data_IF_251073655686
#
_entry.id   IF_251073655686
#
_cell.length_a   1.000
_cell.length_b   1.000
_cell.length_c   1.000
_cell.angle_alpha   90.00
_cell.angle_beta   90.00
_cell.angle_gamma   90.00
#
_symmetry.space_group_name_H-M   'P 1'
#
loop_
_entity.id
_entity.type
_entity.pdbx_description
1 polymer ?
#
# COMPACT_ATOMS: atom_id res chain seq x y z
N UNK A 1 2.14 8.32 18.72
CA UNK A 1 2.82 8.49 16.83
C UNK A 1 3.63 7.48 16.67
N UNK A 2 3.61 6.34 16.08
CA UNK A 2 4.71 5.72 15.94
C UNK A 2 4.65 6.06 13.95
N UNK A 3 5.48 5.55 13.35
CA UNK A 3 6.09 6.09 12.31
C UNK A 3 5.74 4.80 11.16
N UNK A 4 4.89 4.43 11.11
CA UNK A 4 4.36 3.43 9.54
C UNK A 4 5.00 3.48 8.06
N UNK A 5 5.73 2.13 8.27
CA UNK A 5 6.89 1.65 7.65
C UNK A 5 6.33 0.78 6.20
N UNK A 6 6.56 0.92 5.44
CA UNK A 6 6.03 0.13 4.19
C UNK A 6 7.11 -0.33 3.35
N UNK A 7 7.26 -1.61 2.73
CA UNK A 7 8.28 -2.03 1.64
C UNK A 7 7.65 -2.84 0.89
N UNK A 8 8.03 -2.60 -0.20
CA UNK A 8 7.74 -3.04 -1.70
C UNK A 8 8.87 -4.17 -1.68
N UNK A 9 8.58 -5.57 -2.50
CA UNK A 9 8.95 -6.75 -2.99
C UNK A 9 8.50 -6.96 -4.40
N UNK A 10 9.39 -7.12 -5.12
CA UNK A 10 8.68 -7.81 -6.65
C UNK A 10 8.95 -9.37 -6.15
N UNK A 11 7.79 -9.77 -6.68
CA UNK A 11 7.69 -11.33 -6.33
C UNK A 11 7.03 -11.94 -8.40
N UNK A 12 7.41 -12.82 -8.25
CA UNK A 12 6.81 -13.40 -9.86
C UNK A 12 4.96 -13.18 -10.01
N UNK A 13 4.64 -13.70 -8.44
CA UNK A 13 3.11 -13.65 -8.16
C UNK A 13 2.52 -12.29 -7.96
N UNK A 14 3.66 -11.43 -8.20
CA UNK A 14 2.73 -9.89 -7.54
C UNK A 14 3.99 -8.58 -6.86
N UNK A 15 3.13 -8.18 -6.20
CA UNK A 15 3.68 -7.08 -5.32
C UNK A 15 3.40 -7.53 -3.95
N UNK A 16 4.97 -7.95 -3.37
CA UNK A 16 4.46 -7.86 -1.64
C UNK A 16 4.88 -6.49 -1.23
N UNK A 17 3.92 -6.11 -0.41
CA UNK A 17 3.89 -4.53 0.12
C UNK A 17 3.98 -5.26 1.90
N UNK A 18 5.28 -5.42 2.23
CA UNK A 18 4.88 -5.13 4.05
C UNK A 18 5.36 -4.46 5.19
N UNK A 19 4.18 -3.83 5.39
CA UNK A 19 4.38 -2.93 6.71
C UNK A 19 3.93 -3.31 8.45
N UNK A 20 4.61 -2.73 9.26
CA UNK A 20 4.30 -2.22 10.35
C UNK A 20 3.23 -1.91 10.78
N UNK A 21 1.97 -3.04 11.93
CA UNK A 21 0.64 -2.68 12.22
C UNK A 21 0.61 -2.61 13.88
N UNK A 22 0.64 -1.82 14.95
CA UNK A 22 0.06 -2.07 16.08
C UNK A 22 -1.39 -2.88 15.98
N UNK A 23 -1.29 -3.16 17.69
CA UNK A 23 -2.61 -4.21 18.22
C UNK A 23 -3.43 -3.44 18.20
N UNK A 24 -4.55 -3.48 17.45
CA UNK A 24 -6.16 -3.05 17.09
C UNK A 24 -6.17 -2.11 16.18
N UNK A 25 -5.39 -1.87 15.53
CA UNK A 25 -5.27 -0.86 14.36
C UNK A 25 -5.85 -1.58 13.47
N UNK A 26 -6.11 -0.59 12.09
CA UNK A 26 -6.81 -1.09 10.85
C UNK A 26 -6.04 -0.64 9.90
N UNK A 27 -4.84 -1.24 9.17
CA UNK A 27 -4.26 -0.83 7.66
C UNK A 27 -5.28 -0.66 6.57
N UNK A 28 -4.76 0.47 5.77
CA UNK A 28 -5.52 0.03 4.10
C UNK A 28 -4.66 0.46 3.12
N UNK A 29 -4.48 -0.32 2.59
CA UNK A 29 -3.41 -0.27 1.34
C UNK A 29 -4.42 0.92 -0.01
N UNK A 30 -3.55 1.60 -0.74
CA UNK A 30 -4.03 2.48 -1.44
C UNK A 30 -2.74 2.26 -2.30
N UNK A 31 -3.49 2.51 -3.97
CA UNK A 31 -2.54 2.41 -5.33
C UNK A 31 -2.68 3.63 -5.92
N UNK A 32 -1.43 4.17 -6.18
CA UNK A 32 -1.87 4.96 -7.94
C UNK A 32 -1.10 4.32 -8.86
N UNK A 33 -1.80 4.86 -10.41
CA UNK A 33 -1.42 4.45 -11.52
C UNK A 33 -1.21 5.16 -12.41
N UNK A 34 -0.20 5.09 -13.15
CA UNK A 34 0.61 6.12 -13.85
C UNK A 34 0.87 7.86 -13.20
N UNK A 35 1.40 7.79 -11.90
CA UNK A 35 1.88 8.83 -11.43
C UNK A 35 1.24 9.86 -10.61
N UNK A 36 1.75 10.97 -10.55
CA UNK A 36 1.22 12.25 -10.42
C UNK A 36 -0.14 13.10 -10.00
N UNK A 37 -0.46 12.39 -11.90
CA UNK A 37 -1.72 12.98 -11.80
C UNK A 37 -3.26 11.99 -11.95
N UNK A 38 -2.32 11.10 -11.68
CA UNK A 38 -3.93 9.93 -11.39
C UNK A 38 -4.37 10.33 -9.55
N UNK A 39 -5.80 9.29 -9.38
CA UNK A 39 -6.01 9.11 -8.22
C UNK A 39 -5.29 8.07 -7.32
N UNK A 40 -5.91 8.28 -6.08
CA UNK A 40 -5.01 7.33 -5.26
C UNK A 40 -7.38 5.96 -5.30
N UNK A 41 -6.35 5.03 -5.25
CA UNK A 41 -7.53 4.15 -5.03
C UNK A 41 -6.97 3.34 -3.87
N UNK A 42 -8.42 2.74 -3.34
CA UNK A 42 -8.22 2.15 -1.95
C UNK A 42 -8.02 0.26 -2.61
N UNK A 43 -7.19 -0.13 -2.82
CA UNK A 43 -6.86 -1.51 -3.17
C UNK A 43 -6.94 -2.67 -1.78
N UNK A 44 -7.13 -2.22 -0.55
CA UNK A 44 -7.59 -3.28 0.41
C UNK A 44 -7.84 -2.38 1.78
N UNK A 45 -8.74 -3.20 2.50
CA UNK A 45 -9.67 -2.82 3.18
C UNK A 45 -8.76 -3.96 4.65
N UNK A 46 -8.37 -2.52 5.71
CA UNK A 46 -7.70 -3.96 6.97
C UNK A 46 -6.97 -4.84 6.46
N UNK A 47 -6.10 -4.74 5.95
CA UNK A 47 -5.19 -5.50 5.35
C UNK A 47 -4.25 -6.16 6.05
N UNK A 48 -3.98 -7.63 6.11
CA UNK A 48 -3.04 -8.03 6.01
C UNK A 48 -1.36 -7.88 6.18
N UNK A 49 -0.26 -7.71 6.73
CA UNK A 49 0.70 -7.41 6.18
C UNK A 49 1.51 -8.93 6.35
N UNK A 50 2.39 -9.35 4.94
CA UNK A 50 2.43 -8.90 4.07
C UNK A 50 1.37 -8.51 2.70
N UNK A 51 0.73 -7.82 2.21
CA UNK A 51 -0.39 -7.62 1.65
C UNK A 51 0.34 -7.95 0.14
N UNK A 52 -0.53 -9.07 -0.77
CA UNK A 52 0.32 -9.37 -2.50
C UNK A 52 -1.06 -8.56 -3.33
N UNK A 53 -0.30 -7.69 -3.98
CA UNK A 53 -1.32 -7.32 -5.06
C UNK A 53 -0.75 -7.90 -6.48
N UNK A 54 -2.35 -8.55 -6.88
CA UNK A 54 -1.67 -9.56 -8.09
C UNK A 54 -2.44 -8.46 -8.85
N UNK A 55 -3.01 -7.21 -9.40
CA UNK A 55 -3.62 -6.83 -10.30
C UNK A 55 -1.91 -6.81 -11.27
N UNK A 56 -2.84 -6.59 -12.83
CA UNK A 56 -1.77 -6.84 -13.93
C UNK A 56 -1.67 -5.64 -14.78
N UNK A 57 -1.03 -5.07 -14.66
CA UNK A 57 -0.58 -3.83 -15.67
C UNK A 57 0.12 -4.19 -16.93
N UNK A 58 -0.27 -2.80 -17.56
CA UNK A 58 0.44 -2.77 -18.69
C UNK A 58 2.37 -2.63 -18.42
N UNK A 59 3.18 -3.43 -19.27
CA UNK A 59 4.67 -3.40 -18.71
C UNK A 59 5.48 -2.17 -18.93
N UNK A 60 5.86 -1.81 -18.41
CA UNK A 60 6.46 0.19 -17.97
C UNK A 60 5.35 1.15 -16.92
N UNK A 61 4.12 0.64 -17.00
CA UNK A 61 3.29 1.64 -16.38
C UNK A 61 3.82 2.04 -14.35
N UNK A 62 3.91 3.22 -14.01
CA UNK A 62 4.58 3.31 -12.93
C UNK A 62 3.35 3.46 -11.80
N UNK A 63 3.66 2.47 -10.94
CA UNK A 63 2.61 1.81 -9.79
C UNK A 63 3.47 2.37 -8.41
N UNK A 64 2.38 3.31 -7.49
CA UNK A 64 2.69 3.70 -6.73
C UNK A 64 1.99 3.39 -5.44
N UNK A 65 2.33 3.36 -4.05
CA UNK A 65 1.17 3.00 -3.33
C UNK A 65 1.63 3.33 -1.41
N UNK A 66 0.84 3.17 -0.91
CA UNK A 66 1.03 4.11 0.35
C UNK A 66 0.36 2.93 1.82
N UNK A 67 0.82 2.73 2.89
CA UNK A 67 -0.85 2.18 4.07
C UNK A 67 -1.28 3.24 4.80
N UNK A 68 -2.17 3.33 5.09
CA UNK A 68 -3.27 4.31 5.83
C UNK A 68 -3.68 3.76 7.26
N UNK A 69 -2.61 3.53 8.39
CA UNK A 69 -3.01 3.43 9.55
C UNK A 69 -4.66 4.11 10.16
N UNK A 70 -5.64 3.49 10.94
CA UNK A 70 -6.75 3.76 11.11
C UNK A 70 -6.68 3.49 12.66
N UNK A 71 -7.61 4.19 13.79
CA UNK A 71 -8.06 3.56 14.73
C UNK A 71 -9.26 2.65 14.59
N UNK A 72 -9.33 1.92 15.30
CA UNK A 72 -10.58 1.04 15.24
C UNK A 72 -11.98 1.74 15.16
N UNK A 73 -11.78 2.86 15.16
CA UNK A 73 -12.88 4.19 15.11
C UNK A 73 -12.92 4.50 13.26
N UNK A 74 -11.81 4.19 13.04
CA UNK A 74 -12.11 5.08 11.42
C UNK A 74 -11.25 6.50 11.92
N UNK A 75 -10.49 6.45 12.53
CA UNK A 75 -9.86 7.80 12.89
C UNK A 75 -8.58 7.71 12.20
N UNK A 76 -7.76 8.64 11.33
CA UNK A 76 -6.64 8.48 10.99
C UNK A 76 -5.61 8.55 11.83
N UNK A 77 -4.56 7.46 12.02
CA UNK A 77 -3.37 7.78 13.03
C UNK A 77 -2.27 7.67 12.47
N UNK A 78 -1.65 7.38 11.28
CA UNK A 78 -0.32 7.07 10.99
C UNK A 78 -0.58 6.79 9.74
N UNK A 79 0.30 7.75 8.52
CA UNK A 79 0.83 7.45 6.84
C UNK A 79 1.87 6.51 6.62
N UNK A 80 2.29 6.02 5.97
CA UNK A 80 3.86 5.63 5.69
C UNK A 80 4.22 6.23 4.18
N UNK A 81 5.49 6.38 3.91
CA UNK A 81 5.91 7.01 2.90
C UNK A 81 5.06 5.99 1.83
N UNK A 82 5.50 6.78 0.48
CA UNK A 82 4.61 6.35 -0.71
C UNK A 82 6.00 5.30 -1.57
N UNK A 83 6.22 4.34 -1.92
CA UNK A 83 7.06 3.07 -2.31
C UNK A 83 6.37 3.33 -3.92
N UNK A 84 7.48 3.15 -5.09
CA UNK A 84 6.82 2.56 -6.04
C UNK A 84 7.81 1.80 -6.98
N UNK A 85 6.79 1.19 -8.44
CA UNK A 85 7.65 0.62 -9.13
C UNK A 85 7.26 0.66 -10.27
N UNK A 86 8.00 -0.03 -11.18
CA UNK A 86 7.33 -0.07 -12.70
C UNK A 86 7.04 -1.59 -12.62
N UNK A 87 5.74 -1.83 -13.25
CA UNK A 87 5.01 -3.31 -13.67
C UNK A 87 5.68 -3.72 -14.63
N UNK A 88 6.54 -5.27 -14.80
CA UNK A 88 7.45 -5.63 -15.09
C UNK A 88 6.52 -6.67 -16.65
#
# INVERSE_FOLDING_TARGET
MHTAKIDLTLEPTGRHLAFSKELLEVAHVFRRVGGEASTWQRVAVNARSPFLDTDTFAPGTLLEYYVQHETQQGEPEARSHIVSTTAV
#
